data_IF_162601475101
#
_entry.id   IF_162601475101
#
_cell.length_a   1.000
_cell.length_b   1.000
_cell.length_c   1.000
_cell.angle_alpha   90.00
_cell.angle_beta   90.00
_cell.angle_gamma   90.00
#
_symmetry.space_group_name_H-M   'P 1'
#
loop_
_entity.id
_entity.type
_entity.pdbx_description
1 polymer ?
#
# COMPACT_ATOMS: atom_id res chain seq x y z
N UNK A 1 1.55 -45.25 24.00
CA UNK A 1 0.81 -44.07 23.36
C UNK A 1 0.63 -42.91 23.68
N UNK A 2 -0.19 -42.65 24.64
CA UNK A 2 -0.44 -41.22 25.22
C UNK A 2 1.17 -39.93 24.93
N UNK A 3 2.32 -40.78 25.19
CA UNK A 3 3.39 -39.76 25.22
C UNK A 3 3.43 -38.98 23.79
N UNK A 4 3.42 -40.33 23.05
CA UNK A 4 3.85 -39.91 21.26
C UNK A 4 2.52 -39.37 20.66
N UNK A 5 1.30 -38.79 20.94
CA UNK A 5 0.31 -38.10 20.70
C UNK A 5 0.46 -37.08 21.42
N UNK A 6 1.02 -37.02 22.81
CA UNK A 6 1.19 -35.45 22.77
C UNK A 6 2.41 -34.86 22.47
N UNK A 7 3.47 -35.69 21.91
CA UNK A 7 4.58 -35.12 21.11
C UNK A 7 4.32 -35.14 19.80
N UNK A 8 3.73 -35.41 18.90
CA UNK A 8 2.95 -35.17 18.06
C UNK A 8 1.87 -33.92 17.53
N UNK A 9 0.98 -33.67 19.03
CA UNK A 9 0.29 -32.60 19.28
C UNK A 9 0.82 -31.29 19.33
N UNK A 10 2.56 -31.33 20.04
CA UNK A 10 3.12 -30.45 20.32
C UNK A 10 3.79 -30.53 19.40
N UNK A 11 4.24 -30.89 18.28
CA UNK A 11 5.09 -31.03 17.22
C UNK A 11 4.63 -30.46 16.29
N UNK A 12 3.03 -30.60 16.10
CA UNK A 12 1.98 -30.13 15.32
C UNK A 12 1.52 -28.34 15.36
N UNK A 13 1.52 -28.53 16.86
CA UNK A 13 1.36 -27.45 17.82
C UNK A 13 1.93 -26.14 17.11
N UNK A 14 3.46 -26.52 17.27
CA UNK A 14 4.84 -25.85 16.99
C UNK A 14 5.09 -25.33 15.95
N UNK A 15 4.14 -26.42 14.83
CA UNK A 15 4.57 -26.07 13.07
C UNK A 15 3.52 -25.51 12.79
N UNK A 16 2.18 -25.53 13.40
CA UNK A 16 1.20 -24.31 12.90
C UNK A 16 1.42 -23.12 13.84
N UNK A 17 1.44 -22.82 14.84
CA UNK A 17 2.07 -22.07 15.34
C UNK A 17 3.31 -20.86 14.89
N UNK A 18 4.14 -21.93 14.82
CA UNK A 18 4.98 -21.04 13.82
C UNK A 18 5.16 -20.74 12.62
N UNK A 19 4.18 -21.55 12.00
CA UNK A 19 3.29 -21.20 10.90
C UNK A 19 2.67 -19.09 10.46
N UNK A 20 1.68 -19.56 12.19
CA UNK A 20 0.80 -18.41 11.99
C UNK A 20 2.01 -17.34 13.11
N UNK A 21 3.26 -17.52 13.21
CA UNK A 21 4.25 -15.99 14.29
C UNK A 21 5.04 -15.75 13.27
N UNK A 22 4.98 -16.55 12.11
CA UNK A 22 5.89 -15.98 11.10
C UNK A 22 5.07 -14.82 10.31
N UNK A 23 5.37 -13.59 10.90
CA UNK A 23 5.26 -12.19 10.35
C UNK A 23 6.08 -12.17 9.58
N UNK A 24 6.37 -13.51 8.51
CA UNK A 24 7.39 -13.56 7.17
C UNK A 24 7.37 -11.86 6.68
N UNK A 25 8.64 -11.43 6.24
CA UNK A 25 8.70 -9.89 5.84
C UNK A 25 7.66 -9.27 4.94
N UNK A 26 7.43 -8.52 4.64
CA UNK A 26 6.34 -7.86 4.20
C UNK A 26 7.26 -7.80 2.74
N UNK A 27 6.35 -8.54 1.71
CA UNK A 27 6.74 -8.24 0.40
C UNK A 27 5.65 -7.07 -0.18
N UNK A 28 6.30 -6.46 -1.20
CA UNK A 28 5.40 -5.46 -2.10
C UNK A 28 5.42 -6.08 -3.29
N UNK A 29 4.16 -6.14 -4.59
CA UNK A 29 4.53 -5.68 -5.80
C UNK A 29 4.47 -4.65 -6.22
N UNK A 30 5.92 -4.24 -6.69
CA UNK A 30 5.87 -2.63 -7.20
C UNK A 30 5.37 -2.69 -9.28
N UNK A 31 4.76 -2.47 -9.51
CA UNK A 31 4.09 -1.75 -11.06
C UNK A 31 4.74 -0.68 -11.55
N UNK A 32 5.59 -1.06 -12.98
CA UNK A 32 6.15 0.17 -13.42
C UNK A 32 5.84 -0.05 -14.96
N UNK A 33 5.79 1.24 -15.49
CA UNK A 33 4.94 1.02 -16.87
C UNK A 33 6.17 1.80 -17.88
N UNK A 34 5.93 1.02 -19.09
CA UNK A 34 6.98 1.01 -20.36
C UNK A 34 6.42 1.55 -21.55
N UNK A 35 5.96 2.28 -22.30
CA UNK A 35 5.18 2.70 -23.48
C UNK A 35 3.84 1.50 -23.56
N UNK A 36 3.48 1.64 -22.61
CA UNK A 36 1.61 1.83 -22.36
C UNK A 36 2.04 0.26 -21.10
N UNK A 37 2.82 -0.59 -21.16
CA UNK A 37 3.17 -1.86 -20.76
C UNK A 37 3.65 -1.77 -19.07
N UNK A 38 2.78 -2.46 -18.21
CA UNK A 38 2.74 -2.88 -16.61
C UNK A 38 3.65 -3.97 -16.56
N UNK A 39 4.74 -3.56 -15.89
CA UNK A 39 5.89 -4.69 -15.12
C UNK A 39 5.60 -4.76 -13.45
N UNK A 40 5.57 -6.17 -12.90
CA UNK A 40 5.55 -6.72 -11.62
C UNK A 40 6.91 -6.73 -11.45
N UNK A 41 7.15 -6.19 -10.01
CA UNK A 41 8.42 -6.57 -9.39
C UNK A 41 8.34 -6.54 -7.78
N UNK A 42 8.19 -7.86 -7.44
CA UNK A 42 8.11 -8.29 -5.99
C UNK A 42 9.50 -7.46 -5.12
N UNK A 43 9.64 -6.70 -4.23
CA UNK A 43 10.69 -5.81 -3.26
C UNK A 43 10.07 -6.31 -1.51
N UNK A 44 10.74 -6.24 -0.91
CA UNK A 44 11.05 -5.99 0.30
C UNK A 44 10.48 -4.29 0.67
N UNK A 45 9.78 -3.94 1.72
CA UNK A 45 9.51 -2.90 1.91
C UNK A 45 9.27 -2.72 3.40
N UNK A 46 10.15 -1.28 3.71
CA UNK A 46 10.58 -0.97 5.29
C UNK A 46 9.99 0.59 5.58
N UNK A 47 9.11 0.80 7.03
CA UNK A 47 8.76 1.65 6.84
C UNK A 47 10.30 2.47 8.00
N UNK A 48 10.03 3.53 7.66
CA UNK A 48 10.87 4.46 8.71
C UNK A 48 10.91 5.96 9.05
N UNK A 49 10.52 6.09 10.16
CA UNK A 49 9.74 7.56 10.27
C UNK A 49 8.50 8.02 9.23
N UNK A 50 7.67 7.14 9.52
CA UNK A 50 6.60 7.15 8.54
C UNK A 50 7.00 7.37 7.13
N UNK A 51 8.28 6.96 6.51
CA UNK A 51 8.01 6.89 5.48
C UNK A 51 8.52 5.43 4.76
N UNK A 52 8.32 5.09 3.17
CA UNK A 52 8.46 3.76 2.78
C UNK A 52 9.31 3.69 1.40
N UNK A 53 10.63 2.73 2.16
CA UNK A 53 11.48 2.15 1.32
C UNK A 53 11.16 1.11 0.82
N UNK A 54 11.87 0.90 -0.32
CA UNK A 54 12.34 -0.32 -1.11
C UNK A 54 13.84 -0.02 -1.81
N UNK A 55 14.05 -1.22 -1.87
CA UNK A 55 15.51 -1.51 -2.13
C UNK A 55 15.73 -2.54 -3.33
N UNK A 56 16.64 -1.72 -4.23
CA UNK A 56 17.07 -2.50 -5.41
C UNK A 56 18.54 -3.10 -4.73
N UNK A 57 18.42 -4.39 -4.78
CA UNK A 57 19.63 -5.04 -4.73
C UNK A 57 20.71 -4.81 -5.63
N UNK A 58 20.75 -4.07 -7.12
CA UNK A 58 21.30 -3.77 -8.16
C UNK A 58 20.97 -2.71 -8.46
N UNK A 59 21.89 -1.70 -8.97
CA UNK A 59 22.04 -0.95 -9.63
C UNK A 59 21.24 -0.26 -10.86
N UNK A 60 21.77 -1.77 -11.22
CA UNK A 60 21.28 -1.63 -12.85
C UNK A 60 20.13 -2.53 -12.91
N UNK A 61 19.01 -2.47 -12.44
CA UNK A 61 17.59 -3.17 -12.50
C UNK A 61 16.77 -2.81 -12.97
N UNK A 62 16.15 -3.52 -13.93
CA UNK A 62 15.48 -2.81 -15.25
C UNK A 62 14.59 -2.00 -14.58
N UNK A 63 13.58 -2.40 -13.92
CA UNK A 63 12.77 -1.82 -13.16
C UNK A 63 13.21 -0.26 -12.36
N UNK A 64 14.09 0.04 -12.04
CA UNK A 64 15.04 1.36 -11.69
C UNK A 64 15.09 2.31 -12.70
N UNK A 65 15.10 1.58 -14.21
CA UNK A 65 15.63 2.25 -15.48
C UNK A 65 14.10 3.51 -15.42
N UNK A 66 13.09 1.94 -15.70
CA UNK A 66 11.38 2.43 -16.05
C UNK A 66 11.88 3.46 -14.91
N UNK A 67 11.53 3.08 -13.70
CA UNK A 67 11.39 4.05 -12.48
C UNK A 67 12.14 5.67 -12.88
N UNK A 68 13.15 5.47 -13.75
CA UNK A 68 13.73 7.00 -13.43
C UNK A 68 13.19 7.75 -14.68
N UNK A 69 12.27 6.93 -15.54
CA UNK A 69 12.04 7.59 -16.78
C UNK A 69 10.85 7.66 -16.54
N UNK A 70 9.77 6.67 -15.70
CA UNK A 70 8.30 7.10 -15.09
C UNK A 70 8.42 6.97 -13.38
N UNK A 71 8.39 8.16 -13.19
CA UNK A 71 8.33 7.99 -11.24
C UNK A 71 6.93 7.71 -10.67
N UNK A 72 5.92 6.93 -11.45
CA UNK A 72 3.93 6.80 -11.33
C UNK A 72 4.52 5.39 -11.30
N UNK A 73 4.25 4.71 -9.93
CA UNK A 73 3.79 3.30 -9.46
C UNK A 73 2.46 2.78 -9.63
N UNK A 74 2.44 1.82 -9.55
CA UNK A 74 1.58 1.09 -8.54
C UNK A 74 2.11 0.07 -7.12
N UNK A 75 1.60 0.04 -6.14
CA UNK A 75 2.03 -0.69 -5.23
C UNK A 75 1.44 -1.54 -4.76
N UNK A 76 0.99 -2.72 -4.42
CA UNK A 76 0.46 -3.97 -3.94
C UNK A 76 0.92 -4.54 -2.82
N UNK A 77 0.56 -4.35 -1.93
CA UNK A 77 0.66 -5.46 -0.21
C UNK A 77 0.81 -7.01 -0.78
N UNK A 78 1.21 -8.11 -0.10
CA UNK A 78 0.92 -9.51 -0.51
C UNK A 78 0.34 -10.20 0.17
N UNK A 79 -0.47 -9.07 1.75
CA UNK A 79 -1.12 -9.93 2.28
C UNK A 79 -2.83 -9.42 1.09
N UNK A 80 -2.54 -8.68 0.13
CA UNK A 80 -4.09 -8.61 -0.25
C UNK A 80 -3.80 -8.84 -1.80
N UNK A 81 -4.09 -10.55 -1.86
CA UNK A 81 -3.97 -10.54 -3.29
C UNK A 81 -4.65 -10.61 -4.63
N UNK A 82 -5.91 -9.61 -3.80
CA UNK A 82 -6.99 -9.04 -4.97
C UNK A 82 -7.34 -7.59 -4.53
N UNK A 83 -6.41 -6.45 -4.10
CA UNK A 83 -6.47 -5.36 -3.84
C UNK A 83 -6.21 -4.53 -5.25
N UNK A 84 -6.11 -3.76 -5.62
CA UNK A 84 -5.67 -2.84 -6.54
C UNK A 84 -4.52 -2.09 -5.88
N UNK A 85 -3.89 -1.74 -7.06
CA UNK A 85 -2.64 -1.47 -6.77
C UNK A 85 -2.76 -0.07 -6.32
N UNK A 86 -1.85 0.18 -5.50
CA UNK A 86 -2.29 1.97 -5.16
C UNK A 86 -1.51 3.42 -5.43
N UNK A 87 -1.94 3.75 -5.88
CA UNK A 87 -0.50 4.84 -6.76
C UNK A 87 0.41 5.30 -6.18
N UNK A 88 1.61 5.05 -5.77
CA UNK A 88 2.83 5.94 -5.32
C UNK A 88 3.59 7.15 -6.36
N UNK A 89 4.10 7.64 -5.77
CA UNK A 89 5.43 8.44 -6.36
C UNK A 89 6.88 7.96 -5.46
N UNK A 90 7.75 7.47 -7.02
CA UNK A 90 8.92 6.66 -6.57
C UNK A 90 10.12 7.33 -7.06
N UNK A 91 11.05 7.84 -5.81
CA UNK A 91 12.15 8.68 -5.66
C UNK A 91 13.39 8.00 -5.39
N UNK A 92 14.25 7.52 -5.97
CA UNK A 92 16.11 7.30 -5.52
C UNK A 92 16.25 8.39 -4.77
N UNK A 93 16.87 7.38 -3.75
CA UNK A 93 17.53 8.57 -2.78
C UNK A 93 19.22 8.13 -2.76
N UNK A 94 19.92 8.81 -2.83
CA UNK A 94 21.70 8.72 -2.78
C UNK A 94 21.92 9.46 -1.57
N UNK A 95 21.26 8.87 -0.39
CA UNK A 95 21.98 8.85 1.01
C UNK A 95 22.24 7.79 1.82
N UNK A 96 23.94 7.93 1.83
CA UNK A 96 24.45 6.75 2.69
C UNK A 96 24.10 6.37 4.02
N UNK A 97 23.95 7.47 4.61
CA UNK A 97 23.26 7.00 5.99
C UNK A 97 22.19 6.65 6.37
N UNK A 98 21.42 6.91 5.51
CA UNK A 98 19.60 6.71 5.26
C UNK A 98 19.81 5.29 4.68
N UNK A 99 20.61 4.96 3.95
CA UNK A 99 20.80 3.74 3.13
C UNK A 99 21.13 2.76 4.14
N UNK A 100 22.29 2.87 4.97
CA UNK A 100 22.76 1.99 6.07
C UNK A 100 21.49 2.07 7.09
N UNK A 101 20.55 2.86 7.45
CA UNK A 101 19.66 2.32 8.55
C UNK A 101 18.64 1.92 7.96
N UNK A 102 18.04 1.72 6.58
CA UNK A 102 17.73 1.07 5.78
C UNK A 102 18.02 -0.28 6.07
N UNK A 103 19.08 -0.84 5.72
CA UNK A 103 19.71 -1.84 5.72
C UNK A 103 19.60 -2.44 6.92
N UNK A 104 19.79 -1.92 7.90
CA UNK A 104 19.35 -2.34 9.13
C UNK A 104 18.15 -2.56 9.61
N UNK A 105 17.05 -1.81 9.49
CA UNK A 105 16.10 -2.01 9.43
C UNK A 105 15.48 -3.22 8.58
N UNK A 106 15.55 -3.22 7.66
CA UNK A 106 15.77 -4.89 6.54
C UNK A 106 16.28 -6.25 7.20
N UNK A 107 17.98 -6.03 7.78
CA UNK A 107 18.14 -6.57 8.73
C UNK A 107 17.27 -7.26 9.87
N UNK A 108 16.98 -6.45 10.50
CA UNK A 108 16.05 -6.47 11.83
C UNK A 108 14.63 -6.91 11.78
N UNK A 109 13.95 -6.54 10.43
CA UNK A 109 12.50 -6.94 10.54
C UNK A 109 12.97 -8.34 9.47
N UNK A 110 13.04 -8.98 8.83
CA UNK A 110 13.84 -10.20 8.39
C UNK A 110 15.22 -11.20 8.46
N UNK A 111 15.23 -10.78 9.71
CA UNK A 111 16.48 -11.68 10.15
C UNK A 111 17.01 -13.47 9.71
N UNK A 112 15.26 -13.95 10.10
CA UNK A 112 15.34 -15.13 9.75
C UNK A 112 15.20 -15.43 8.04
N UNK A 113 14.91 -14.29 7.03
CA UNK A 113 15.19 -15.28 5.91
C UNK A 113 16.10 -14.01 4.97
N UNK A 114 17.50 -13.38 5.70
CA UNK A 114 18.26 -12.79 5.48
C UNK A 114 19.41 -14.01 6.12
N UNK A 115 19.69 -14.99 7.05
CA UNK A 115 20.43 -15.78 7.15
C UNK A 115 20.52 -16.70 5.99
N UNK A 116 19.18 -17.03 4.63
CA UNK A 116 19.62 -17.95 3.52
C UNK A 116 20.03 -16.85 2.72
N UNK A 117 19.77 -15.81 2.64
CA UNK A 117 19.96 -14.74 1.25
C UNK A 117 21.37 -14.54 1.47
N UNK A 118 22.13 -14.07 2.67
CA UNK A 118 23.74 -13.36 3.05
C UNK A 118 24.65 -13.36 1.96
N UNK A 119 24.26 -14.44 1.09
CA UNK A 119 25.04 -14.91 -0.45
C UNK A 119 24.99 -14.51 -1.33
N UNK A 120 24.35 -13.85 -2.09
CA UNK A 120 23.67 -13.35 -3.01
C UNK A 120 23.46 -11.75 -3.25
N UNK A 121 23.57 -10.86 -2.57
CA UNK A 121 23.49 -9.24 -2.79
C UNK A 121 25.11 -8.84 -2.58
N UNK A 122 25.87 -8.08 -3.96
CA UNK A 122 26.29 -6.83 -3.14
C UNK A 122 25.82 -5.65 -3.17
N UNK A 123 25.90 -5.90 -1.72
CA UNK A 123 24.97 -4.91 -0.78
C UNK A 123 25.68 -3.60 -0.66
N UNK A 124 26.82 -3.41 -0.90
CA UNK A 124 27.42 -2.12 -1.84
C UNK A 124 26.99 -1.65 -2.46
N UNK A 125 26.35 -2.03 -3.37
CA UNK A 125 25.72 -1.09 -4.76
C UNK A 125 23.87 -1.10 -4.69
N UNK A 126 23.54 -1.25 -3.47
CA UNK A 126 22.01 -1.52 -3.73
C UNK A 126 21.73 0.20 -3.81
N UNK A 127 20.90 0.27 -4.63
CA UNK A 127 19.90 1.48 -4.84
C UNK A 127 18.84 1.90 -3.55
N UNK A 128 18.77 2.65 -2.90
CA UNK A 128 17.46 2.74 -2.19
C UNK A 128 16.34 3.90 -2.65
N UNK A 129 15.17 3.49 -2.88
CA UNK A 129 14.04 4.25 -3.24
C UNK A 129 13.10 4.42 -2.25
N UNK A 130 12.41 6.01 -2.21
CA UNK A 130 11.68 6.17 -1.45
C UNK A 130 10.44 5.92 -2.20
N UNK A 131 9.33 5.64 -1.47
CA UNK A 131 7.82 5.15 -1.63
C UNK A 131 7.35 6.61 -1.40
N UNK A 132 5.90 7.47 -1.67
CA UNK A 132 5.42 8.57 -1.26
C UNK A 132 4.00 8.48 -1.74
N UNK A 133 2.57 8.34 -1.44
CA UNK A 133 1.60 8.12 -1.78
C UNK A 133 0.87 9.04 -2.66
N UNK A 134 0.39 9.05 -3.64
CA UNK A 134 -0.17 9.92 -4.74
C UNK A 134 -1.40 10.63 -4.29
N UNK A 135 -1.88 10.16 -2.67
CA UNK A 135 -3.06 10.56 -2.67
C UNK A 135 -4.10 10.13 -4.09
N UNK A 136 -5.70 9.80 -3.83
CA UNK A 136 -6.40 10.07 -2.22
C UNK A 136 -6.40 9.21 -0.92
N UNK A 137 -5.97 10.29 -0.24
CA UNK A 137 -6.07 9.43 1.14
C UNK A 137 -7.51 9.39 1.54
N UNK A 138 -7.67 7.98 1.38
CA UNK A 138 -8.99 7.59 2.46
C UNK A 138 -8.42 7.19 3.30
N UNK A 139 -7.78 8.11 3.83
CA UNK A 139 -7.74 8.44 5.26
C UNK A 139 -8.74 9.64 6.05
N UNK A 140 -9.90 9.12 5.72
CA UNK A 140 -11.14 9.35 6.30
C UNK A 140 -10.86 9.29 7.96
N UNK A 141 -11.25 10.45 8.39
CA UNK A 141 -11.12 10.00 9.95
C UNK A 141 -11.64 9.12 10.71
N UNK A 142 -11.52 8.22 10.70
CA UNK A 142 -12.66 6.78 11.14
C UNK A 142 -13.95 8.11 12.46
N UNK A 143 -14.50 8.08 12.04
CA UNK A 143 -16.28 8.60 12.67
C UNK A 143 -15.81 8.35 13.72
N UNK A 144 -15.97 8.25 14.63
CA UNK A 144 -16.32 7.43 15.80
C UNK A 144 -18.23 7.22 15.65
N UNK A 145 -18.70 6.29 15.70
CA UNK A 145 -19.89 6.25 15.85
C UNK A 145 -20.57 6.82 17.23
N UNK A 146 -19.59 7.14 18.31
CA UNK A 146 -20.62 7.63 19.65
C UNK A 146 -20.57 9.05 19.77
N UNK A 147 -21.40 9.93 18.73
CA UNK A 147 -22.09 10.62 18.64
C UNK A 147 -23.68 10.73 18.10
N UNK A 148 -24.73 9.40 18.86
CA UNK A 148 -25.91 9.38 18.32
C UNK A 148 -26.47 10.57 19.54
N UNK A 149 -26.46 11.94 19.19
CA UNK A 149 -27.29 12.96 19.50
C UNK A 149 -28.71 12.41 19.45
N UNK A 150 -29.61 12.30 20.18
CA UNK A 150 -30.92 12.35 20.16
C UNK A 150 -31.48 13.39 20.06
N UNK A 151 -31.70 14.44 19.05
CA UNK A 151 -32.76 15.17 18.41
C UNK A 151 -33.86 14.41 18.28
N UNK A 152 -34.62 14.26 19.46
CA UNK A 152 -36.37 14.25 19.44
C UNK A 152 -36.76 15.75 19.06
N UNK A 153 -37.07 16.16 18.33
CA UNK A 153 -37.75 17.21 18.16
C UNK A 153 -39.33 16.84 17.32
N UNK A 154 -40.29 16.76 17.89
CA UNK A 154 -41.41 16.32 17.81
C UNK A 154 -42.16 17.17 16.73
N UNK A 155 -42.92 17.36 15.93
CA UNK A 155 -44.31 17.85 15.71
C UNK A 155 -44.77 19.12 15.60
N UNK A 156 -44.98 19.83 14.78
CA UNK A 156 -45.92 20.19 14.16
C UNK A 156 -46.37 21.24 13.49
N UNK A 157 -47.47 20.41 12.73
CA UNK A 157 -48.13 21.56 11.36
C UNK A 157 -49.09 22.06 11.08
N UNK A 158 -49.04 23.14 9.91
CA UNK A 158 -49.83 23.58 9.49
C UNK A 158 -49.38 24.76 8.48
N UNK A 159 -50.40 24.78 7.09
CA UNK A 159 -50.97 25.62 6.65
C UNK A 159 -50.51 26.60 5.23
N UNK A 160 -50.36 27.50 4.30
CA UNK A 160 -50.77 26.59 3.33
C UNK A 160 -50.64 27.29 1.46
N UNK A 161 -51.09 26.85 0.92
CA UNK A 161 -50.37 27.45 -0.63
C UNK A 161 -51.10 28.89 -1.53
N UNK A 162 -49.83 29.18 -1.89
CA UNK A 162 -50.90 30.29 -3.40
C UNK A 162 -49.87 29.36 -4.42
N UNK A 163 -51.16 28.98 -5.02
CA UNK A 163 -51.01 28.89 -6.90
C UNK A 163 -49.89 29.68 -7.46
N UNK A 164 -50.15 29.09 -9.19
CA UNK A 164 -49.27 29.01 -10.15
C UNK A 164 -48.74 30.55 -11.06
N UNK A 165 -47.96 30.64 -11.63
CA UNK A 165 -47.43 31.12 -12.44
C UNK A 165 -46.68 30.71 -13.87
N UNK A 166 -47.56 30.40 -14.83
CA UNK A 166 -47.19 30.22 -16.11
C UNK A 166 -46.15 31.33 -16.47
N UNK A 167 -45.69 30.84 -17.07
CA UNK A 167 -44.51 31.32 -18.56
C UNK A 167 -43.65 30.23 -19.25
N UNK A 168 -43.90 30.32 -20.48
CA UNK A 168 -43.55 29.54 -21.56
C UNK A 168 -42.39 30.34 -22.39
N UNK A 169 -41.91 29.67 -23.47
CA UNK A 169 -40.69 29.01 -24.06
C UNK A 169 -40.09 30.13 -25.07
N UNK A 170 -38.50 29.28 -25.00
CA UNK A 170 -37.78 30.25 -26.15
C UNK A 170 -36.35 29.16 -26.19
N UNK A 171 -36.13 27.73 -26.85
CA UNK A 171 -36.21 27.83 -28.61
C UNK A 171 -34.85 28.80 -29.28
N UNK A 172 -33.81 27.76 -29.59
CA UNK A 172 -33.08 28.08 -30.54
C UNK A 172 -31.67 27.42 -29.95
N UNK A 173 -31.46 26.34 -30.82
CA UNK A 173 -31.25 26.05 -32.41
C UNK A 173 -30.40 27.11 -33.28
N UNK A 174 -28.76 27.02 -33.51
CA UNK A 174 -28.04 27.10 -33.70
C UNK A 174 -26.77 26.45 -33.89
N UNK A 175 -26.03 25.98 -35.20
CA UNK A 175 -25.54 25.72 -35.91
C UNK A 175 -24.05 26.64 -36.45
N UNK A 176 -22.89 25.91 -36.66
CA UNK A 176 -22.06 26.78 -37.62
C UNK A 176 -20.59 26.42 -36.87
N UNK A 177 -19.56 26.11 -37.81
CA UNK A 177 -19.25 25.42 -38.77
C UNK A 177 -18.08 24.50 -38.68
#
# INVERSE_FOLDING_TARGET
MRRAMLAIGIGAGILVFGALALDEGELVTLSTEKGGRLYSTQLWIVEIDGREFVRANRPSARWLARLRANPAVGLRRSGAAHAAAEPYWAQPIDDQALRARVDAEILRKYRFADRTWGRFADRTKAQLVELRPRGDSSAAPRQDPSVITHQTETLSPSATPPAPAEGAPGRGSGASS
#
